data_IF_608301645674
#
_entry.id   IF_608301645674
#
_cell.length_a   1.000
_cell.length_b   1.000
_cell.length_c   1.000
_cell.angle_alpha   90.00
_cell.angle_beta   90.00
_cell.angle_gamma   90.00
#
_symmetry.space_group_name_H-M   'P 1'
#
loop_
_entity.id
_entity.type
_entity.pdbx_description
1 polymer ?
#
# COMPACT_ATOMS: atom_id res chain seq x y z
N UNK A 1 -44.15 -29.23 7.95
CA UNK A 1 -43.29 -29.75 9.03
C UNK A 1 -42.07 -30.04 7.81
N UNK A 2 -40.68 -29.46 8.12
CA UNK A 2 -40.07 -28.40 8.43
C UNK A 2 -39.23 -27.72 7.58
N UNK A 3 -39.20 -26.42 7.58
CA UNK A 3 -38.28 -25.43 8.41
C UNK A 3 -37.10 -24.63 7.61
N UNK A 4 -37.26 -23.59 7.17
CA UNK A 4 -35.99 -22.72 6.96
C UNK A 4 -34.45 -22.77 7.99
N UNK A 5 -33.70 -22.85 7.08
CA UNK A 5 -32.39 -22.23 7.84
C UNK A 5 -31.74 -21.35 7.09
N UNK A 6 -32.21 -19.72 7.00
CA UNK A 6 -31.38 -18.57 6.33
C UNK A 6 -30.28 -18.72 7.23
N UNK A 7 -28.65 -18.65 5.74
CA UNK A 7 -27.22 -18.76 6.08
C UNK A 7 -26.85 -17.50 4.68
N UNK A 8 -26.98 -16.60 5.86
CA UNK A 8 -26.30 -15.45 4.91
C UNK A 8 -24.30 -15.53 5.09
N UNK A 9 -24.12 -16.55 4.13
CA UNK A 9 -22.64 -16.62 3.69
C UNK A 9 -22.28 -16.37 2.90
N UNK A 10 -21.80 -14.93 3.05
CA UNK A 10 -21.05 -14.13 1.50
C UNK A 10 -20.55 -15.03 0.39
N UNK A 11 -21.27 -14.36 -0.50
CA UNK A 11 -21.25 -15.24 -1.51
C UNK A 11 -19.44 -15.92 -2.11
N UNK A 12 -19.28 -16.89 -2.00
CA UNK A 12 -17.68 -17.25 -2.45
C UNK A 12 -17.78 -16.93 -4.12
N UNK A 13 -17.83 -15.83 -4.49
CA UNK A 13 -17.47 -15.74 -5.57
C UNK A 13 -16.04 -15.63 -6.07
N UNK A 14 -15.57 -16.76 -6.71
CA UNK A 14 -14.24 -16.93 -7.08
C UNK A 14 -13.87 -15.35 -8.30
N UNK A 15 -13.61 -14.58 -8.25
CA UNK A 15 -13.62 -13.48 -9.07
C UNK A 15 -12.41 -14.09 -10.24
N UNK A 16 -13.07 -14.08 -11.17
CA UNK A 16 -11.56 -14.92 -12.31
C UNK A 16 -11.35 -13.09 -12.30
N UNK A 17 -10.98 -13.02 -11.23
CA UNK A 17 -9.46 -11.87 -11.83
C UNK A 17 -8.64 -12.65 -13.29
N UNK A 18 -8.79 -12.29 -14.32
CA UNK A 18 -8.17 -12.52 -15.04
C UNK A 18 -6.78 -12.26 -15.12
N UNK A 19 -5.69 -11.96 -14.71
CA UNK A 19 -4.77 -11.16 -14.49
C UNK A 19 -3.87 -11.78 -13.23
N UNK A 20 -4.44 -12.41 -12.25
CA UNK A 20 -3.47 -13.37 -11.56
C UNK A 20 -3.19 -14.78 -11.89
N UNK A 21 -2.18 -15.03 -11.54
CA UNK A 21 -1.77 -16.38 -12.08
C UNK A 21 -2.43 -17.63 -11.02
N UNK A 22 -3.36 -18.80 -11.86
CA UNK A 22 -3.78 -19.29 -10.67
C UNK A 22 -2.89 -20.13 -9.98
N UNK A 23 -2.75 -20.58 -8.74
CA UNK A 23 -1.81 -21.09 -8.49
C UNK A 23 -2.28 -22.36 -7.52
N UNK A 24 -1.89 -23.84 -7.36
CA UNK A 24 -2.22 -24.94 -7.05
C UNK A 24 -1.85 -24.56 -5.72
N UNK A 25 -2.34 -25.44 -4.82
CA UNK A 25 -2.11 -25.27 -3.65
C UNK A 25 -1.19 -26.48 -2.86
N UNK A 26 -0.07 -26.40 -1.94
CA UNK A 26 0.41 -27.36 -1.68
C UNK A 26 0.34 -28.54 -0.85
N UNK A 27 -1.09 -29.13 -0.56
CA UNK A 27 -2.13 -29.78 -0.27
C UNK A 27 -2.42 -30.71 -1.52
N UNK A 28 -2.63 -30.43 -3.07
CA UNK A 28 -3.04 -30.59 -4.10
C UNK A 28 -4.25 -30.93 -4.10
N UNK A 29 -4.92 -30.48 -3.42
CA UNK A 29 -6.44 -30.26 -3.44
C UNK A 29 -7.44 -29.18 -4.18
N UNK A 30 -6.77 -28.71 -4.82
CA UNK A 30 -7.46 -27.62 -5.74
C UNK A 30 -6.27 -26.11 -5.46
N UNK A 31 -6.72 -25.11 -6.03
CA UNK A 31 -6.24 -23.61 -6.18
C UNK A 31 -6.25 -23.06 -5.11
N UNK A 32 -5.40 -22.24 -4.82
CA UNK A 32 -5.01 -21.18 -3.91
C UNK A 32 -6.20 -19.80 -3.85
N UNK A 33 -6.60 -19.57 -3.15
CA UNK A 33 -7.37 -18.16 -2.85
C UNK A 33 -6.84 -17.39 -2.43
N UNK A 34 -6.94 -16.19 -3.36
CA UNK A 34 -5.97 -14.93 -3.21
C UNK A 34 -6.73 -14.40 -2.40
N UNK A 35 -5.80 -13.13 -1.07
CA UNK A 35 -6.74 -12.47 0.12
C UNK A 35 -5.43 -11.41 0.09
N UNK A 36 -5.97 -10.14 0.53
CA UNK A 36 -5.32 -9.02 0.56
C UNK A 36 -4.98 -8.79 1.93
N UNK A 37 -3.70 -8.19 2.01
CA UNK A 37 -3.55 -7.92 3.72
C UNK A 37 -4.24 -6.71 4.04
N UNK A 38 -4.37 -6.66 5.47
CA UNK A 38 -4.77 -5.44 6.39
C UNK A 38 -4.11 -5.07 7.30
N UNK A 39 -2.41 -6.26 7.42
CA UNK A 39 -1.71 -5.93 8.73
C UNK A 39 -1.03 -4.66 8.02
N UNK A 40 -0.43 -3.72 9.17
CA UNK A 40 -0.15 -2.41 8.56
C UNK A 40 1.47 -2.23 7.83
N UNK A 41 2.47 -3.55 7.82
CA UNK A 41 3.45 -3.68 6.98
C UNK A 41 3.40 -4.27 6.18
N UNK A 42 2.38 -4.78 5.83
CA UNK A 42 2.15 -5.18 4.24
C UNK A 42 0.92 -4.70 3.84
N UNK A 43 -0.05 -3.58 4.25
CA UNK A 43 -1.31 -3.36 3.80
C UNK A 43 -1.57 -3.40 2.61
N UNK A 44 -2.31 -3.82 1.29
CA UNK A 44 -2.67 -3.85 0.12
C UNK A 44 -1.82 -5.15 -0.70
N UNK A 45 -1.11 -5.46 0.44
CA UNK A 45 0.01 -6.57 -0.57
C UNK A 45 -1.19 -8.04 -0.42
N UNK A 46 -0.76 -8.72 -1.74
CA UNK A 46 -1.95 -9.88 -1.99
C UNK A 46 -0.87 -10.78 -1.78
N UNK A 47 -2.19 -12.44 -1.12
CA UNK A 47 -1.52 -13.76 -0.84
C UNK A 47 -1.80 -14.58 -1.50
N UNK A 48 -1.32 -15.71 -1.78
CA UNK A 48 -2.46 -16.87 -1.90
C UNK A 48 -2.42 -17.71 -0.61
N UNK A 49 -3.41 -18.13 -0.47
CA UNK A 49 -3.96 -19.69 0.53
C UNK A 49 -4.64 -20.52 0.06
N UNK A 50 -4.47 -21.60 1.16
CA UNK A 50 -5.40 -23.09 0.78
C UNK A 50 -6.86 -22.67 0.72
N UNK A 51 -7.20 -23.71 -0.13
CA UNK A 51 -8.66 -23.23 -0.63
C UNK A 51 -9.39 -23.46 0.41
N UNK A 52 -8.57 -24.78 1.20
CA UNK A 52 -9.50 -25.03 2.62
C UNK A 52 -9.31 -24.14 3.85
N UNK A 53 -8.52 -22.55 3.52
CA UNK A 53 -8.51 -22.05 4.65
C UNK A 53 -9.49 -21.24 5.88
N UNK A 54 -9.17 -21.61 6.96
CA UNK A 54 -9.77 -21.86 8.61
C UNK A 54 -10.46 -22.88 8.48
N UNK A 55 -10.74 -23.93 7.82
CA UNK A 55 -11.10 -25.24 7.92
C UNK A 55 -10.40 -26.70 8.57
N UNK A 56 -10.93 -27.43 9.37
CA UNK A 56 -9.82 -28.57 9.81
C UNK A 56 -9.27 -29.71 8.49
N UNK A 57 -9.75 -29.11 7.14
CA UNK A 57 -8.60 -29.25 5.85
C UNK A 57 -7.65 -28.50 5.66
N UNK A 58 -7.13 -27.47 6.21
CA UNK A 58 -6.02 -26.27 5.87
C UNK A 58 -4.78 -27.21 6.42
N UNK A 59 -4.17 -26.44 5.06
CA UNK A 59 -2.77 -27.07 5.27
C UNK A 59 -1.48 -25.95 5.69
N UNK A 60 -2.74 -24.86 6.12
CA UNK A 60 -1.53 -23.77 6.32
C UNK A 60 -0.77 -23.06 5.65
N UNK A 61 -0.89 -23.19 3.90
CA UNK A 61 -0.48 -22.53 2.75
C UNK A 61 -0.67 -21.13 2.97
N UNK A 62 0.86 -20.62 2.61
CA UNK A 62 0.99 -19.02 2.61
C UNK A 62 1.79 -18.73 1.82
N UNK A 63 1.63 -18.04 0.60
CA UNK A 63 2.97 -17.61 0.19
C UNK A 63 2.27 -15.58 -0.71
N UNK A 64 3.30 -15.37 -0.37
CA UNK A 64 3.04 -13.65 -1.50
C UNK A 64 3.16 -13.50 -2.58
N UNK A 65 2.10 -12.77 -3.36
CA UNK A 65 1.84 -12.44 -5.00
C UNK A 65 2.89 -11.17 -4.76
N UNK A 66 4.43 -11.58 -5.23
CA UNK A 66 5.16 -10.87 -5.79
C UNK A 66 5.30 -9.89 -7.39
N UNK A 67 4.75 -10.84 -8.10
CA UNK A 67 4.28 -10.71 -9.22
C UNK A 67 3.95 -9.52 -9.71
N UNK A 68 3.93 -8.47 -10.73
CA UNK A 68 3.30 -7.39 -11.59
C UNK A 68 2.46 -7.89 -12.15
N UNK A 69 0.95 -7.72 -11.09
CA UNK A 69 -0.25 -8.08 -11.42
C UNK A 69 -0.91 -6.96 -11.46
N UNK A 70 -1.25 -6.31 -13.10
CA UNK A 70 -2.61 -5.04 -12.78
C UNK A 70 -3.50 -5.50 -12.72
N UNK A 71 -4.21 -5.83 -11.41
CA UNK A 71 -5.19 -5.92 -10.78
C UNK A 71 -5.61 -4.35 -10.47
N UNK A 72 -7.23 -3.96 -10.48
CA UNK A 72 -7.55 -2.60 -10.10
C UNK A 72 -7.01 -2.23 -8.97
N UNK A 73 -7.46 -3.24 -8.46
CA UNK A 73 -6.78 -2.77 -6.77
C UNK A 73 -4.95 -2.41 -6.46
N UNK A 74 -4.23 -3.23 -7.48
CA UNK A 74 -3.09 -2.91 -6.90
C UNK A 74 -2.75 -1.62 -7.84
N UNK A 75 -3.09 -1.34 -8.99
CA UNK A 75 -3.27 0.03 -9.60
C UNK A 75 -3.47 1.19 -8.82
N UNK A 76 -4.86 0.66 -7.76
CA UNK A 76 -5.31 2.01 -6.74
C UNK A 76 -4.06 1.86 -5.34
N UNK A 77 -3.44 0.78 -5.20
CA UNK A 77 -2.67 0.82 -3.99
C UNK A 77 -1.53 1.35 -4.66
N UNK A 78 -0.43 1.41 -6.14
CA UNK A 78 0.53 2.11 -6.46
C UNK A 78 0.19 3.22 -6.71
N UNK A 79 -0.60 3.86 -7.05
CA UNK A 79 -1.39 5.46 -7.14
C UNK A 79 -1.03 5.63 -5.96
N UNK A 80 -1.86 5.68 -4.73
CA UNK A 80 -1.78 6.22 -3.57
C UNK A 80 -0.20 6.26 -3.04
N UNK A 81 0.83 5.18 -3.17
CA UNK A 81 2.01 5.03 -2.85
C UNK A 81 3.01 6.04 -3.63
N UNK A 82 2.81 6.47 -4.73
CA UNK A 82 3.05 7.58 -5.54
C UNK A 82 2.68 8.63 -5.15
N UNK A 83 1.53 8.96 -5.07
CA UNK A 83 0.50 10.08 -4.31
C UNK A 83 1.51 10.79 -3.11
N UNK A 84 1.63 9.69 -1.94
CA UNK A 84 2.35 9.89 -0.71
C UNK A 84 3.99 10.13 -0.62
N UNK A 85 4.39 9.23 -1.43
CA UNK A 85 5.92 9.41 -2.27
C UNK A 85 5.86 11.02 -2.60
N UNK A 86 5.09 11.43 -3.55
CA UNK A 86 5.26 12.80 -4.51
C UNK A 86 4.91 13.90 -2.84
N UNK A 87 4.32 13.38 -2.52
CA UNK A 87 3.64 14.41 -0.91
C UNK A 87 4.84 14.79 -0.23
N UNK A 88 5.66 13.44 0.20
CA UNK A 88 6.72 13.27 0.91
C UNK A 88 7.90 14.44 0.48
N UNK A 89 8.17 13.97 -1.27
CA UNK A 89 9.34 14.75 -1.67
C UNK A 89 9.32 16.29 -1.71
N UNK A 90 7.53 16.61 -1.75
CA UNK A 90 7.02 18.16 -1.84
C UNK A 90 7.49 18.84 -0.64
N UNK A 91 7.12 17.86 0.02
CA UNK A 91 7.43 18.60 1.89
C UNK A 91 8.81 18.90 2.03
N UNK A 92 9.48 17.84 1.77
CA UNK A 92 10.69 17.87 1.40
C UNK A 92 11.58 19.13 1.20
N UNK A 93 11.17 19.19 -0.36
CA UNK A 93 11.45 20.12 -0.96
C UNK A 93 10.96 21.50 -0.19
N UNK A 94 9.91 21.86 -0.20
CA UNK A 94 9.01 22.88 0.69
C UNK A 94 9.78 23.15 1.94
N UNK A 95 10.17 22.29 2.80
CA UNK A 95 11.08 22.54 3.79
C UNK A 95 12.51 23.55 3.71
N UNK A 96 13.08 22.76 2.59
CA UNK A 96 14.68 22.88 2.04
C UNK A 96 14.46 24.83 1.56
N UNK A 97 13.51 24.95 0.78
CA UNK A 97 13.32 25.96 0.02
C UNK A 97 13.13 27.44 1.05
N UNK A 98 12.46 26.66 2.03
CA UNK A 98 12.06 28.12 3.09
C UNK A 98 13.24 28.13 4.28
N UNK A 99 13.98 26.77 4.36
CA UNK A 99 15.32 27.53 4.79
C UNK A 99 16.53 28.06 4.18
N UNK A 100 16.45 28.04 2.90
CA UNK A 100 17.13 29.09 2.04
C UNK A 100 16.69 30.12 1.85
N UNK A 101 15.35 30.66 1.89
CA UNK A 101 14.66 32.03 2.26
C UNK A 101 14.92 32.68 3.12
N UNK A 102 15.06 31.91 4.30
CA UNK A 102 15.29 32.04 5.56
C UNK A 102 17.11 32.87 5.87
N UNK A 103 17.73 31.68 4.95
CA UNK A 103 19.05 32.00 5.28
C UNK A 103 19.41 33.01 4.65
N UNK A 104 18.78 33.38 3.44
CA UNK A 104 19.00 34.77 2.63
C UNK A 104 18.19 36.01 2.73
N UNK A 105 17.32 35.85 4.14
CA UNK A 105 16.91 37.79 4.84
C UNK A 105 18.17 37.53 5.61
N UNK A 106 18.42 36.46 6.59
CA UNK A 106 19.42 36.62 7.74
C UNK A 106 20.82 37.19 6.97
N UNK A 107 20.87 37.04 5.83
CA UNK A 107 22.11 36.96 4.89
C UNK A 107 22.25 38.76 4.70
N UNK A 108 20.84 38.85 4.28
CA UNK A 108 20.48 40.62 3.87
C UNK A 108 20.27 41.19 4.88
N UNK A 109 19.79 41.07 5.66
CA UNK A 109 19.90 41.89 6.80
C UNK A 109 21.10 41.72 7.70
N UNK A 110 22.20 40.77 7.34
CA UNK A 110 23.53 41.04 8.39
C UNK A 110 24.55 42.29 7.55
N UNK A 111 24.14 42.13 5.74
CA UNK A 111 24.81 42.78 4.73
C UNK A 111 24.35 44.36 5.41
N UNK A 112 22.86 44.58 5.32
CA UNK A 112 22.07 46.04 5.59
C UNK A 112 22.89 46.87 6.83
N UNK A 113 23.12 45.59 7.51
CA UNK A 113 23.56 46.38 9.38
C UNK A 113 24.84 46.51 9.53
N UNK A 114 25.63 45.69 8.94
CA UNK A 114 27.27 46.47 8.57
C UNK A 114 27.52 47.70 7.44
N UNK A 115 26.16 47.58 6.27
CA UNK A 115 26.58 48.84 5.55
C UNK A 115 26.22 49.89 6.83
N UNK A 116 24.95 49.99 7.43
CA UNK A 116 24.69 50.97 8.19
C UNK A 116 25.80 51.47 9.09
N UNK A 117 26.04 50.23 10.18
CA UNK A 117 27.29 50.65 10.90
C UNK A 117 28.85 51.17 10.21
N UNK A 118 28.67 50.64 9.20
CA UNK A 118 30.14 51.48 8.47
C UNK A 118 29.61 52.87 8.10
N UNK A 119 28.55 53.86 8.34
CA UNK A 119 28.20 55.37 7.85
C UNK A 119 27.92 56.40 9.11
N UNK A 120 27.68 55.48 10.51
CA UNK A 120 28.03 56.27 11.70
C UNK A 120 29.36 56.15 12.45
#
# INVERSE_FOLDING_TARGET
MSEMSSSSYGSRVRPRHAFVSARECRCKKGECLIFTSRQEHSKGRRFYCCPFNRTPQDCNFFEWIDEPSHSTVDLKYQLIDMELSIEKKYKMLKKYLLIVIVLQFLICGFQCYEYVKSKY
#
